data_IF_300649949411
#
_entry.id   IF_300649949411
#
_cell.length_a   1.000
_cell.length_b   1.000
_cell.length_c   1.000
_cell.angle_alpha   90.00
_cell.angle_beta   90.00
_cell.angle_gamma   90.00
#
_symmetry.space_group_name_H-M   'P 1'
#
loop_
_entity.id
_entity.type
_entity.pdbx_description
1 polymer ?
#
# COMPACT_ATOMS: atom_id res chain seq x y z
N UNK A 1 40.18 1.43 67.16
CA UNK A 1 38.80 1.77 66.53
C UNK A 1 39.18 2.35 65.01
N UNK A 2 38.42 1.61 64.35
CA UNK A 2 37.90 2.61 63.18
C UNK A 2 38.54 1.74 61.79
N UNK A 3 37.50 0.89 60.93
CA UNK A 3 37.57 0.22 60.13
C UNK A 3 38.04 1.18 58.49
N UNK A 4 38.18 1.64 57.81
CA UNK A 4 37.87 2.12 56.35
C UNK A 4 37.51 1.07 55.61
N UNK A 5 36.55 0.77 54.91
CA UNK A 5 35.71 -0.54 54.02
C UNK A 5 35.79 0.58 52.35
N UNK A 6 37.01 -0.05 51.93
CA UNK A 6 36.83 0.27 50.45
C UNK A 6 35.21 -0.22 49.73
N UNK A 7 34.64 0.42 49.62
CA UNK A 7 33.68 0.31 48.07
C UNK A 7 34.03 0.01 46.98
N UNK A 8 34.36 -0.78 46.46
CA UNK A 8 34.61 -1.30 45.10
C UNK A 8 32.97 -1.23 44.08
N UNK A 9 32.43 0.03 43.53
CA UNK A 9 31.45 0.26 43.05
C UNK A 9 31.75 -0.53 41.84
N UNK A 10 31.44 -1.73 41.40
CA UNK A 10 31.22 -2.66 39.73
C UNK A 10 30.21 -1.86 39.08
N UNK A 11 30.27 -1.44 37.96
CA UNK A 11 29.66 -0.44 37.12
C UNK A 11 29.72 -1.87 36.33
N UNK A 12 28.32 -2.64 36.69
CA UNK A 12 27.58 -3.76 35.33
C UNK A 12 26.96 -2.68 34.56
N UNK A 13 27.81 -2.20 33.28
CA UNK A 13 27.12 -1.86 31.77
C UNK A 13 26.81 -3.00 31.27
N UNK A 14 25.21 -3.70 31.89
CA UNK A 14 24.56 -4.94 31.31
C UNK A 14 24.55 -4.01 29.86
N UNK A 15 24.94 -4.77 28.99
CA UNK A 15 24.63 -5.02 27.43
C UNK A 15 23.58 -5.56 27.05
N UNK A 16 22.40 -5.55 27.05
CA UNK A 16 21.03 -6.07 26.72
C UNK A 16 21.10 -6.28 25.46
N UNK A 17 21.70 -7.15 25.17
CA UNK A 17 21.84 -8.06 23.78
C UNK A 17 20.44 -8.35 23.45
N UNK A 18 19.29 -7.37 23.01
CA UNK A 18 18.29 -7.99 22.12
C UNK A 18 17.84 -9.01 21.33
N UNK A 19 17.79 -10.16 21.56
CA UNK A 19 17.88 -11.24 20.41
C UNK A 19 17.12 -10.83 19.75
N UNK A 20 17.62 -10.48 18.18
CA UNK A 20 17.21 -10.51 16.76
C UNK A 20 15.91 -11.47 16.68
N UNK A 21 14.65 -10.89 16.32
CA UNK A 21 13.93 -12.23 15.59
C UNK A 21 14.10 -12.38 14.31
N UNK A 22 14.11 -13.77 14.13
CA UNK A 22 14.70 -14.41 12.66
C UNK A 22 13.75 -15.45 12.41
N UNK A 23 13.65 -15.30 11.06
CA UNK A 23 12.79 -16.51 10.84
C UNK A 23 13.90 -17.54 9.04
N UNK A 24 13.25 -18.48 8.96
CA UNK A 24 13.55 -19.28 7.88
C UNK A 24 12.87 -19.19 6.69
N UNK A 25 13.77 -18.26 5.70
CA UNK A 25 13.36 -17.59 4.42
C UNK A 25 13.81 -18.52 3.17
N UNK A 26 12.64 -19.66 2.57
CA UNK A 26 13.12 -19.91 1.54
C UNK A 26 13.06 -18.76 0.10
N UNK A 27 14.00 -18.89 0.07
CA UNK A 27 14.44 -17.80 -1.49
C UNK A 27 14.23 -18.96 -3.06
N UNK A 28 13.50 -18.63 -3.85
CA UNK A 28 13.31 -19.17 -5.12
C UNK A 28 13.26 -18.45 -6.47
N UNK A 29 14.24 -19.12 -7.33
CA UNK A 29 14.04 -18.25 -8.60
C UNK A 29 13.89 -19.62 -9.93
N UNK A 30 13.00 -19.00 -10.69
CA UNK A 30 12.59 -19.75 -11.38
C UNK A 30 13.56 -19.50 -12.87
N UNK A 31 14.31 -19.79 -13.84
CA UNK A 31 15.31 -19.87 -14.74
C UNK A 31 14.53 -19.68 -15.93
N UNK A 32 13.77 -20.38 -15.85
CA UNK A 32 12.83 -21.02 -17.28
C UNK A 32 13.81 -21.50 -18.40
N UNK A 33 13.64 -20.82 -19.63
CA UNK A 33 14.93 -21.38 -20.60
C UNK A 33 16.12 -20.78 -20.85
N UNK A 34 16.32 -20.26 -19.63
CA UNK A 34 17.42 -19.30 -19.39
C UNK A 34 18.55 -19.94 -19.47
N UNK A 35 20.07 -19.88 -19.85
CA UNK A 35 21.12 -20.60 -19.73
C UNK A 35 21.81 -20.54 -18.28
N UNK A 36 21.63 -21.39 -17.48
CA UNK A 36 22.16 -21.53 -16.45
C UNK A 36 23.53 -20.92 -16.24
N UNK A 37 24.41 -20.46 -15.59
CA UNK A 37 25.89 -19.93 -15.39
C UNK A 37 26.30 -21.18 -15.00
N UNK A 38 27.55 -21.77 -15.38
CA UNK A 38 28.28 -22.58 -14.89
C UNK A 38 28.81 -22.44 -13.70
N UNK A 39 28.71 -20.81 -13.15
CA UNK A 39 29.04 -20.27 -11.77
C UNK A 39 28.02 -20.80 -10.30
N UNK A 40 26.76 -21.11 -11.58
CA UNK A 40 25.36 -21.37 -10.54
C UNK A 40 24.64 -20.33 -10.54
N UNK A 41 23.38 -20.29 -9.75
CA UNK A 41 22.54 -19.41 -8.93
C UNK A 41 22.73 -18.97 -7.73
N UNK A 42 22.78 -17.76 -7.46
CA UNK A 42 23.11 -16.87 -6.02
C UNK A 42 21.95 -15.95 -5.93
N UNK A 43 21.53 -15.95 -4.51
CA UNK A 43 20.96 -14.59 -3.76
C UNK A 43 22.03 -13.57 -3.10
N UNK A 44 21.54 -12.30 -3.45
CA UNK A 44 22.42 -11.37 -2.88
C UNK A 44 21.51 -10.25 -2.17
N UNK A 45 21.90 -10.44 -0.43
CA UNK A 45 20.50 -9.09 0.05
C UNK A 45 21.32 -9.01 1.71
N UNK A 46 20.72 -7.99 1.98
CA UNK A 46 20.54 -7.25 3.40
C UNK A 46 20.95 -8.56 4.19
N UNK A 47 20.36 -9.45 4.26
CA UNK A 47 20.76 -10.94 5.24
C UNK A 47 22.15 -11.21 4.73
N UNK A 48 22.45 -10.64 4.38
CA UNK A 48 24.29 -11.61 4.78
C UNK A 48 25.12 -10.58 4.34
N UNK A 49 24.60 -8.94 3.73
CA UNK A 49 25.49 -7.95 3.86
C UNK A 49 25.85 -7.73 2.13
N UNK A 50 24.92 -8.21 1.35
CA UNK A 50 25.03 -8.01 -0.38
C UNK A 50 26.79 -8.36 -0.55
N UNK A 51 26.87 -10.26 -0.51
CA UNK A 51 27.92 -10.95 -0.90
C UNK A 51 27.20 -11.40 -2.25
N UNK A 52 27.73 -11.80 -3.49
CA UNK A 52 27.13 -11.90 -4.56
C UNK A 52 27.34 -13.33 -4.73
N UNK A 53 28.40 -14.22 -3.84
CA UNK A 53 28.33 -15.10 -4.04
C UNK A 53 28.10 -16.51 -2.51
N UNK A 54 28.05 -15.88 -1.69
CA UNK A 54 27.73 -17.01 -0.36
C UNK A 54 26.65 -17.28 -0.44
N UNK A 55 25.61 -16.98 -1.09
CA UNK A 55 24.52 -17.66 -0.90
C UNK A 55 23.99 -18.60 -2.03
N UNK A 56 24.42 -19.78 -2.18
CA UNK A 56 24.09 -20.43 -3.81
C UNK A 56 22.60 -21.20 -3.46
N UNK A 57 21.98 -21.19 -4.67
CA UNK A 57 20.90 -21.87 -4.93
C UNK A 57 20.71 -23.20 -5.80
N UNK A 58 19.94 -24.37 -4.99
CA UNK A 58 19.88 -25.51 -6.03
C UNK A 58 18.99 -25.76 -6.76
N UNK A 59 19.34 -26.59 -7.37
CA UNK A 59 18.01 -26.64 -8.82
C UNK A 59 17.07 -27.54 -7.72
N UNK A 60 15.54 -27.60 -7.53
CA UNK A 60 14.67 -27.92 -7.08
C UNK A 60 14.49 -29.40 -8.24
N UNK A 61 14.62 -30.44 -7.78
CA UNK A 61 14.28 -31.67 -8.85
C UNK A 61 14.78 -31.71 -9.98
N UNK A 62 13.93 -31.83 -11.01
CA UNK A 62 14.16 -31.32 -12.42
C UNK A 62 13.06 -30.60 -12.63
N UNK A 63 12.96 -29.33 -11.92
CA UNK A 63 12.32 -28.61 -12.72
C UNK A 63 13.45 -27.23 -13.05
N UNK A 64 13.06 -25.91 -13.39
CA UNK A 64 13.63 -25.09 -13.71
C UNK A 64 13.74 -23.92 -12.37
N UNK A 65 13.38 -24.54 -11.30
CA UNK A 65 13.31 -23.43 -10.22
C UNK A 65 14.49 -23.81 -9.52
N UNK A 66 14.84 -22.85 -9.69
CA UNK A 66 16.57 -22.90 -8.06
C UNK A 66 15.76 -22.57 -6.78
N UNK A 67 16.28 -23.12 -5.63
CA UNK A 67 15.87 -22.93 -4.43
C UNK A 67 16.69 -22.92 -3.20
N UNK A 68 17.16 -21.59 -2.59
CA UNK A 68 17.82 -22.18 -0.48
C UNK A 68 17.03 -21.79 0.57
N UNK A 69 17.39 -22.00 1.44
CA UNK A 69 17.00 -21.75 2.62
C UNK A 69 17.99 -20.82 3.77
N UNK A 70 17.88 -19.87 4.33
CA UNK A 70 18.34 -19.23 5.47
C UNK A 70 17.62 -18.35 6.18
N UNK A 71 18.65 -17.90 7.37
CA UNK A 71 18.03 -17.37 8.60
C UNK A 71 17.75 -15.87 8.14
N UNK A 72 16.60 -15.16 8.45
CA UNK A 72 16.78 -13.71 8.27
C UNK A 72 15.85 -12.87 9.12
N UNK A 73 16.44 -11.74 9.37
CA UNK A 73 16.15 -10.75 10.12
C UNK A 73 14.48 -10.79 10.07
N UNK A 74 14.10 -10.35 11.34
CA UNK A 74 12.25 -9.90 11.16
C UNK A 74 12.17 -8.64 10.26
N UNK A 75 11.22 -8.37 9.45
CA UNK A 75 11.06 -7.21 8.93
C UNK A 75 11.73 -6.96 7.78
N UNK A 76 11.69 -5.61 7.19
CA UNK A 76 12.12 -6.11 5.56
C UNK A 76 13.36 -6.69 5.20
N UNK A 77 13.05 -7.27 3.85
CA UNK A 77 14.10 -7.75 3.21
C UNK A 77 14.55 -7.33 2.10
N UNK A 78 15.42 -6.76 1.93
CA UNK A 78 15.74 -6.41 -0.02
C UNK A 78 17.12 -7.69 -0.18
N UNK A 79 16.82 -8.13 -1.63
CA UNK A 79 17.59 -8.41 -2.19
C UNK A 79 17.54 -8.83 -3.64
N UNK A 80 18.52 -9.77 -4.50
CA UNK A 80 18.63 -9.82 -5.90
C UNK A 80 18.68 -11.19 -5.98
N UNK A 81 18.62 -11.89 -7.08
CA UNK A 81 18.69 -12.89 -8.42
C UNK A 81 20.22 -12.71 -8.80
N UNK A 82 20.78 -13.77 -8.62
CA UNK A 82 22.28 -14.13 -9.70
C UNK A 82 22.70 -14.75 -10.17
N UNK A 83 22.53 -15.00 -12.01
CA UNK A 83 22.53 -15.99 -12.58
C UNK A 83 24.23 -16.39 -12.76
N UNK A 84 25.00 -16.76 -11.90
CA UNK A 84 26.20 -16.24 -11.37
C UNK A 84 26.76 -16.02 -10.32
N UNK A 85 28.07 -15.37 -9.77
CA UNK A 85 28.27 -15.39 -8.51
C UNK A 85 29.21 -13.92 -8.08
N UNK A 86 29.16 -12.96 -9.45
CA UNK A 86 29.69 -11.37 -8.95
C UNK A 86 28.75 -10.80 -9.41
N UNK A 87 29.06 -9.36 -9.33
CA UNK A 87 28.00 -8.02 -9.81
C UNK A 87 28.55 -7.65 -11.12
N UNK A 88 27.13 -8.01 -11.57
CA UNK A 88 27.59 -7.67 -13.29
C UNK A 88 26.55 -9.12 -13.73
N UNK A 89 26.41 -10.26 -12.58
CA UNK A 89 25.79 -11.61 -12.99
C UNK A 89 24.18 -11.04 -12.68
N UNK A 90 24.04 -10.16 -12.05
CA UNK A 90 22.80 -9.67 -10.74
C UNK A 90 21.45 -9.21 -11.91
N UNK A 91 20.55 -9.72 -11.47
CA UNK A 91 19.24 -9.77 -12.62
C UNK A 91 18.50 -8.34 -12.79
N UNK A 92 18.33 -7.28 -13.63
CA UNK A 92 17.79 -5.85 -13.56
C UNK A 92 16.03 -6.49 -13.09
N UNK A 93 15.83 -5.95 -11.91
CA UNK A 93 14.79 -6.32 -11.26
C UNK A 93 13.74 -5.50 -12.04
N UNK A 94 12.43 -5.85 -12.42
CA UNK A 94 10.98 -4.22 -13.04
C UNK A 94 10.66 -4.01 -12.59
N UNK A 95 10.70 -2.89 -13.35
CA UNK A 95 9.67 -1.71 -12.14
C UNK A 95 8.77 -2.42 -10.80
N UNK A 96 7.86 -3.19 -11.70
CA UNK A 96 6.66 -3.55 -10.84
C UNK A 96 7.11 -4.29 -9.74
N UNK A 97 8.27 -4.43 -9.60
CA UNK A 97 8.45 -5.30 -8.68
C UNK A 97 9.72 -5.15 -7.81
N UNK A 98 10.62 -3.57 -8.08
CA UNK A 98 11.70 -3.41 -7.07
C UNK A 98 10.99 -2.47 -6.09
N UNK A 99 11.92 -1.87 -5.09
CA UNK A 99 11.88 -0.88 -3.98
C UNK A 99 11.36 0.73 -5.10
N UNK A 100 12.53 0.65 -5.81
CA UNK A 100 12.01 1.56 -6.66
C UNK A 100 11.83 3.07 -6.05
N UNK A 101 13.22 3.79 -5.47
CA UNK A 101 12.89 4.86 -4.57
C UNK A 101 14.45 4.97 -4.60
N UNK A 102 14.89 6.21 -4.74
CA UNK A 102 16.82 6.45 -5.21
C UNK A 102 17.46 5.86 -5.88
N UNK A 103 16.79 5.19 -7.14
CA UNK A 103 17.33 4.43 -7.94
C UNK A 103 17.31 2.90 -7.03
N UNK A 104 17.19 2.92 -5.96
CA UNK A 104 17.31 1.50 -5.14
C UNK A 104 16.23 0.44 -6.27
N UNK A 105 17.02 -0.59 -7.41
CA UNK A 105 15.94 -1.77 -7.71
C UNK A 105 15.89 -2.98 -7.78
N UNK A 106 16.15 -3.09 -6.13
CA UNK A 106 16.03 -4.16 -5.45
C UNK A 106 14.80 -5.08 -5.34
N UNK A 107 14.54 -6.61 -5.21
CA UNK A 107 13.58 -7.10 -4.88
C UNK A 107 13.32 -6.88 -3.39
N UNK A 108 11.97 -7.24 -3.00
CA UNK A 108 11.50 -6.99 -1.29
C UNK A 108 10.79 -7.85 -1.20
N UNK A 109 10.84 -8.17 0.27
CA UNK A 109 9.48 -8.94 1.23
C UNK A 109 9.75 -8.19 2.83
N UNK A 110 8.40 -8.50 2.91
CA UNK A 110 8.29 -8.44 4.82
C UNK A 110 8.03 -10.24 5.55
N UNK A 111 9.41 -9.86 6.31
CA UNK A 111 9.27 -12.02 6.95
C UNK A 111 8.56 -11.21 8.57
N UNK A 112 7.86 -11.84 8.67
CA UNK A 112 6.96 -11.69 9.94
C UNK A 112 7.08 -13.73 10.87
N UNK A 113 7.59 -14.12 9.64
CA UNK A 113 7.44 -15.39 9.88
C UNK A 113 8.22 -16.56 9.27
N UNK A 114 7.99 -17.44 9.47
CA UNK A 114 8.84 -18.68 8.37
C UNK A 114 7.98 -18.56 7.32
N UNK A 115 8.63 -18.46 6.08
CA UNK A 115 8.22 -17.39 5.09
C UNK A 115 8.94 -18.54 3.03
N UNK A 116 8.12 -19.00 2.52
CA UNK A 116 8.89 -19.47 1.30
C UNK A 116 7.98 -18.08 0.36
N UNK A 117 9.45 -17.63 -0.28
CA UNK A 117 8.86 -16.33 -1.51
C UNK A 117 8.55 -17.28 -2.60
N UNK A 118 8.02 -16.46 -3.36
CA UNK A 118 7.72 -17.39 -5.12
C UNK A 118 8.68 -17.06 -5.77
N UNK A 119 8.47 -18.31 -6.49
CA UNK A 119 9.30 -18.50 -7.55
C UNK A 119 8.95 -17.37 -9.10
N UNK A 120 9.67 -16.56 -8.63
CA UNK A 120 9.94 -15.60 -9.65
C UNK A 120 10.41 -15.78 -10.95
N UNK A 121 10.57 -15.65 -12.42
CA UNK A 121 11.06 -15.58 -13.21
C UNK A 121 12.48 -15.27 -12.64
N UNK A 122 13.35 -15.32 -13.37
CA UNK A 122 14.90 -14.41 -13.05
C UNK A 122 14.37 -13.43 -14.14
N UNK A 123 14.93 -12.47 -13.24
CA UNK A 123 14.67 -10.86 -14.08
C UNK A 123 13.01 -10.43 -14.46
N UNK A 124 12.62 -11.53 -14.24
CA UNK A 124 10.69 -11.44 -14.40
C UNK A 124 10.02 -10.17 -13.45
N UNK A 125 8.76 -10.49 -13.48
CA UNK A 125 7.98 -9.33 -12.54
C UNK A 125 7.23 -10.66 -11.62
N UNK A 126 7.06 -12.06 -11.86
CA UNK A 126 6.08 -13.01 -11.42
C UNK A 126 6.62 -14.16 -11.70
N UNK A 127 6.07 -15.11 -11.10
CA UNK A 127 5.87 -16.64 -11.46
C UNK A 127 5.86 -16.53 -12.83
N UNK A 128 5.93 -17.64 -13.22
CA UNK A 128 5.23 -18.31 -14.45
C UNK A 128 4.09 -18.42 -14.89
N UNK A 129 3.68 -17.64 -15.54
CA UNK A 129 1.61 -17.95 -15.77
C UNK A 129 1.24 -16.56 -15.23
N UNK A 130 1.87 -15.75 -13.98
CA UNK A 130 1.10 -14.93 -13.01
C UNK A 130 1.75 -13.25 -13.90
N UNK A 131 0.70 -12.57 -13.46
CA UNK A 131 1.72 -10.95 -13.13
C UNK A 131 1.95 -10.21 -12.01
N UNK A 132 2.44 -9.25 -11.88
CA UNK A 132 3.15 -8.53 -10.28
C UNK A 132 1.86 -7.32 -10.62
N UNK A 133 1.54 -7.20 -9.51
CA UNK A 133 0.82 -5.78 -8.72
C UNK A 133 1.25 -5.11 -7.23
N UNK A 134 2.10 -4.33 -7.97
CA UNK A 134 2.53 -3.50 -6.98
C UNK A 134 1.65 -2.28 -6.76
N UNK A 135 0.65 -2.34 -5.23
CA UNK A 135 -0.12 -1.69 -4.66
C UNK A 135 0.42 -0.31 -3.85
N UNK A 136 0.64 0.50 -4.16
CA UNK A 136 1.06 1.89 -3.14
C UNK A 136 0.12 2.86 -2.56
N UNK A 137 0.17 2.99 -1.68
CA UNK A 137 -0.85 4.27 -1.22
C UNK A 137 -0.01 5.37 -0.32
N UNK A 138 -0.06 6.19 -0.53
CA UNK A 138 0.64 7.41 -0.38
C UNK A 138 -0.60 7.69 1.27
N UNK A 139 0.02 7.90 2.12
CA UNK A 139 -0.51 8.35 3.61
C UNK A 139 0.21 9.40 4.22
N UNK A 140 0.64 10.48 3.44
CA UNK A 140 1.15 11.93 3.59
C UNK A 140 0.06 12.62 4.36
N UNK A 141 -1.48 12.87 4.21
CA UNK A 141 -2.47 13.60 4.42
C UNK A 141 -3.10 12.77 6.09
N UNK A 142 -2.69 11.30 6.27
CA UNK A 142 -3.37 10.75 7.27
C UNK A 142 -2.44 10.38 8.39
N UNK A 143 -3.14 10.50 9.53
CA UNK A 143 -2.13 9.29 10.82
C UNK A 143 -2.83 8.26 10.74
N UNK A 144 -1.02 7.31 10.28
CA UNK A 144 -0.48 6.40 10.43
C UNK A 144 -1.32 5.81 11.78
N UNK A 145 -2.14 4.22 11.55
CA UNK A 145 -2.41 3.65 12.85
C UNK A 145 -1.29 3.18 13.10
N UNK A 146 -1.66 2.71 14.92
CA UNK A 146 -0.61 1.73 15.48
C UNK A 146 -0.09 0.78 14.43
N UNK A 147 -1.01 0.09 13.71
CA UNK A 147 -1.64 -1.38 13.35
C UNK A 147 -1.15 -1.00 11.97
N UNK A 148 -0.29 0.08 11.59
CA UNK A 148 0.40 0.48 10.28
C UNK A 148 -0.85 0.06 9.32
N UNK A 149 -0.30 0.18 7.80
CA UNK A 149 -1.39 -0.09 6.60
C UNK A 149 -1.72 -1.17 6.22
N UNK A 150 -2.79 -1.95 5.83
CA UNK A 150 -2.96 -3.34 4.69
C UNK A 150 -3.91 -2.71 3.67
N UNK A 151 -3.91 -4.22 2.83
CA UNK A 151 -4.30 -3.93 1.49
C UNK A 151 -5.24 -5.15 1.66
N UNK A 152 -6.21 -4.96 1.72
CA UNK A 152 -7.53 -6.36 1.75
C UNK A 152 -8.12 -6.23 0.20
N UNK A 153 -8.26 -7.75 -0.72
CA UNK A 153 -8.71 -7.83 -1.75
C UNK A 153 -8.87 -9.32 -2.28
N UNK A 154 -9.30 -9.63 -3.51
CA UNK A 154 -9.60 -10.89 -4.43
C UNK A 154 -8.50 -11.58 -4.04
N UNK A 155 -6.86 -11.03 -4.01
CA UNK A 155 -6.07 -12.19 -4.47
C UNK A 155 -5.84 -12.58 -3.12
N UNK A 156 -6.03 -12.24 -1.93
CA UNK A 156 -5.78 -12.97 -0.27
C UNK A 156 -7.11 -13.18 0.08
N UNK A 157 -8.13 -13.22 -0.38
CA UNK A 157 -9.98 -13.29 0.18
C UNK A 157 -10.12 -12.81 1.21
N UNK A 158 -10.17 -10.98 0.99
CA UNK A 158 -10.93 -10.22 1.86
C UNK A 158 -10.73 -9.95 2.96
N UNK A 159 -9.32 -10.44 3.89
CA UNK A 159 -8.44 -10.59 5.03
C UNK A 159 -8.10 -9.01 5.17
N UNK A 160 -8.74 -7.94 6.16
CA UNK A 160 -7.86 -7.16 6.64
C UNK A 160 -6.54 -7.02 7.03
N UNK A 161 -6.46 -7.82 7.68
CA UNK A 161 -5.26 -8.01 8.44
C UNK A 161 -4.00 -8.39 7.27
N UNK A 162 -4.52 -9.17 6.48
CA UNK A 162 -3.40 -10.31 6.49
C UNK A 162 -2.52 -10.21 4.93
N UNK A 163 -2.63 -8.81 4.59
CA UNK A 163 -1.63 -7.85 4.19
C UNK A 163 -1.17 -6.88 4.39
N UNK A 164 0.05 -6.74 5.37
CA UNK A 164 0.44 -5.70 5.39
C UNK A 164 1.14 -4.91 4.59
N UNK A 165 1.23 -3.71 4.38
CA UNK A 165 1.71 -2.80 3.29
C UNK A 165 3.29 -2.24 4.03
N UNK A 166 4.55 -2.65 3.30
CA UNK A 166 5.73 -1.48 3.85
C UNK A 166 5.85 -0.14 3.42
N UNK A 167 6.19 0.53 4.44
CA UNK A 167 7.11 2.05 3.87
C UNK A 167 8.36 2.45 3.73
N UNK A 168 8.58 2.41 2.63
CA UNK A 168 10.14 3.21 2.54
C UNK A 168 10.19 4.36 1.82
N UNK A 169 9.62 5.30 2.19
CA UNK A 169 9.67 6.79 1.80
C UNK A 169 8.36 7.93 1.81
N UNK A 170 7.72 7.24 2.63
CA UNK A 170 5.93 7.91 3.16
C UNK A 170 4.93 7.12 2.15
N UNK A 171 5.42 6.34 1.35
CA UNK A 171 4.42 5.67 0.73
C UNK A 171 4.75 4.08 0.66
N UNK A 172 3.62 3.89 1.14
CA UNK A 172 3.29 1.74 1.65
C UNK A 172 3.19 1.45 0.60
N UNK A 173 3.61 0.17 0.43
CA UNK A 173 3.65 -0.46 -0.87
C UNK A 173 3.26 -2.41 -0.22
N UNK A 174 2.24 -2.94 -0.84
CA UNK A 174 2.48 -4.25 -1.41
C UNK A 174 2.59 -4.95 -2.94
N UNK A 175 2.95 -5.85 -2.63
CA UNK A 175 3.03 -6.34 -3.89
C UNK A 175 2.07 -7.71 -4.20
N UNK A 176 1.00 -8.04 -5.02
CA UNK A 176 0.26 -9.20 -5.08
C UNK A 176 0.74 -9.86 -6.55
N UNK A 177 0.75 -11.43 -6.48
CA UNK A 177 0.98 -12.01 -7.34
C UNK A 177 -0.33 -13.26 -7.95
N UNK A 178 -1.28 -12.58 -9.20
CA UNK A 178 -2.28 -13.42 -9.67
C UNK A 178 -2.32 -13.91 -11.09
N UNK A 179 -2.72 -14.30 -11.26
CA UNK A 179 -2.85 -15.00 -13.27
C UNK A 179 -3.35 -13.82 -13.39
N UNK A 180 -2.11 -14.05 -14.95
CA UNK A 180 -2.16 -12.58 -16.37
C UNK A 180 -3.70 -12.39 -16.23
N UNK A 181 -4.65 -13.00 -16.51
CA UNK A 181 -6.34 -13.05 -16.78
C UNK A 181 -7.42 -12.67 -15.85
N UNK A 182 -6.50 -12.21 -14.42
CA UNK A 182 -7.49 -11.98 -13.55
C UNK A 182 -7.48 -10.68 -12.85
N UNK A 183 -8.31 -10.31 -12.74
CA UNK A 183 -8.94 -9.06 -12.30
C UNK A 183 -8.75 -8.89 -11.26
N UNK A 184 -8.29 -7.41 -10.51
CA UNK A 184 -7.46 -7.71 -8.74
C UNK A 184 -8.89 -6.37 -8.10
N UNK A 185 -9.50 -6.93 -6.96
CA UNK A 185 -10.32 -5.76 -6.64
C UNK A 185 -9.87 -5.52 -4.66
N UNK A 186 -9.67 -4.38 -4.67
CA UNK A 186 -8.75 -4.13 -3.44
C UNK A 186 -9.19 -2.81 -2.78
N UNK A 187 -9.43 -2.99 -1.07
CA UNK A 187 -8.97 -1.36 -0.65
C UNK A 187 -8.10 -1.44 0.10
N UNK A 188 -7.74 -0.31 0.41
CA UNK A 188 -6.43 0.34 1.75
C UNK A 188 -7.42 0.30 2.96
N UNK A 189 -6.69 0.03 4.08
CA UNK A 189 -7.05 0.00 5.32
C UNK A 189 -5.52 0.83 5.92
N UNK A 190 -6.20 1.90 6.66
CA UNK A 190 -5.77 2.37 7.83
C UNK A 190 -5.30 1.97 9.03
N UNK A 191 -5.30 1.00 9.39
CA UNK A 191 -5.33 0.10 10.21
C UNK A 191 -5.07 -1.66 9.83
N UNK A 192 -5.92 -2.70 10.53
CA UNK A 192 -5.66 -4.22 9.93
C UNK A 192 -7.21 -4.36 10.09
N UNK A 193 -8.02 -3.66 10.14
CA UNK A 193 -9.48 -4.02 10.30
C UNK A 193 -10.37 -3.32 9.86
N UNK A 194 -11.78 -3.49 9.39
CA UNK A 194 -12.94 -2.93 7.97
C UNK A 194 -13.48 -1.67 9.14
N UNK A 195 -12.84 -1.64 10.26
CA UNK A 195 -13.75 -0.03 10.75
C UNK A 195 -12.55 1.01 10.41
N UNK A 196 -11.23 0.75 10.01
CA UNK A 196 -10.34 1.66 9.33
C UNK A 196 -10.46 1.71 7.74
N UNK A 197 -11.05 0.80 7.05
CA UNK A 197 -10.94 0.99 5.36
C UNK A 197 -11.12 2.16 5.09
N UNK A 198 -10.71 2.83 3.63
CA UNK A 198 -11.32 3.72 2.66
C UNK A 198 -11.94 3.70 2.17
N UNK A 199 -12.34 5.19 2.05
CA UNK A 199 -13.30 5.21 1.07
C UNK A 199 -13.31 5.93 0.48
N UNK A 200 -13.15 5.01 -1.16
CA UNK A 200 -12.78 4.68 -2.24
C UNK A 200 -13.80 6.07 -3.14
N UNK A 201 -12.77 7.37 -3.85
CA UNK A 201 -13.83 8.24 -4.36
C UNK A 201 -14.91 7.64 -5.71
N UNK A 202 -15.75 7.94 -5.73
CA UNK A 202 -16.68 7.65 -6.39
C UNK A 202 -16.06 7.75 -8.21
N UNK A 203 -15.47 8.70 -8.49
CA UNK A 203 -14.80 8.88 -10.27
C UNK A 203 -13.78 7.40 -10.67
N UNK A 204 -12.99 6.75 -9.54
CA UNK A 204 -12.18 5.58 -9.38
C UNK A 204 -12.67 4.30 -8.48
N UNK A 205 -14.14 4.11 -8.51
CA UNK A 205 -14.30 3.05 -7.95
C UNK A 205 -14.91 2.15 -8.85
N UNK A 206 -14.67 0.82 -8.96
CA UNK A 206 -14.83 -0.50 -9.81
C UNK A 206 -16.69 -0.31 -10.34
N UNK A 207 -17.58 0.18 -10.07
CA UNK A 207 -18.93 0.57 -10.28
C UNK A 207 -18.89 1.84 -11.67
N UNK A 208 -17.70 2.72 -10.80
CA UNK A 208 -17.95 3.83 -12.31
C UNK A 208 -17.24 3.49 -13.41
N UNK A 209 -16.46 2.65 -13.77
CA UNK A 209 -16.22 1.92 -14.46
C UNK A 209 -16.65 0.56 -15.43
N UNK A 210 -18.16 0.58 -14.93
CA UNK A 210 -18.94 -0.50 -15.25
C UNK A 210 -19.18 -1.59 -14.76
N UNK A 211 -17.56 -2.15 -13.87
CA UNK A 211 -17.10 -3.14 -13.20
C UNK A 211 -18.26 -3.58 -12.17
N UNK A 212 -18.96 -4.49 -12.18
CA UNK A 212 -19.86 -5.35 -10.94
C UNK A 212 -19.03 -5.61 -9.59
N UNK A 213 -18.36 -4.30 -9.17
CA UNK A 213 -17.51 -4.73 -7.75
C UNK A 213 -17.55 -3.70 -7.30
N UNK A 214 -19.09 -3.03 -7.34
CA UNK A 214 -19.25 -1.98 -5.77
C UNK A 214 -17.99 -1.00 -5.93
N UNK A 215 -17.85 -0.08 -4.76
CA UNK A 215 -16.94 0.56 -4.56
C UNK A 215 -15.59 0.38 -4.15
N UNK A 216 -14.85 -0.84 -4.96
CA UNK A 216 -13.58 -1.22 -4.52
C UNK A 216 -12.50 -0.41 -5.72
N UNK A 217 -11.46 -0.47 -5.40
CA UNK A 217 -10.58 0.01 -6.45
C UNK A 217 -10.02 -1.26 -7.23
N UNK A 218 -9.73 -1.10 -8.85
CA UNK A 218 -9.57 -2.40 -9.32
C UNK A 218 -8.11 -1.98 -10.27
N UNK A 219 -7.38 -3.38 -10.32
CA UNK A 219 -6.52 -3.50 -11.42
C UNK A 219 -7.25 -4.74 -12.52
N UNK A 220 -6.93 -4.59 -13.81
CA UNK A 220 -7.65 -5.13 -14.77
C UNK A 220 -6.29 -5.21 -16.44
N UNK A 221 -5.34 -4.49 -16.42
CA UNK A 221 -4.38 -5.16 -16.85
C UNK A 221 -3.93 -6.19 -17.07
N UNK A 222 -3.08 -6.86 -18.46
CA UNK A 222 -2.83 -8.18 -18.08
C UNK A 222 -1.33 -8.32 -18.08
N UNK A 223 -0.36 -7.49 -17.92
CA UNK A 223 0.51 -7.24 -17.60
C UNK A 223 1.08 -6.92 -16.27
N UNK A 224 1.83 -6.81 -16.03
CA UNK A 224 2.42 -6.61 -14.38
C UNK A 224 2.76 -4.86 -14.35
N UNK A 225 1.97 -4.24 -13.09
CA UNK A 225 1.99 -2.73 -13.05
C UNK A 225 2.07 -2.30 -11.73
N UNK A 226 2.29 -1.12 -11.35
CA UNK A 226 2.01 -0.03 -10.42
C UNK A 226 0.99 0.53 -10.14
N UNK A 227 -0.02 0.04 -9.05
CA UNK A 227 -0.96 0.67 -8.95
C UNK A 227 -1.15 2.02 -7.78
N UNK A 228 -1.00 3.23 -7.75
CA UNK A 228 0.15 4.29 -6.95
C UNK A 228 -1.20 5.44 -6.88
N UNK A 229 -1.80 5.93 -5.43
CA UNK A 229 -2.89 6.92 -5.18
C UNK A 229 -2.45 7.41 -4.31
N UNK A 230 -3.29 8.19 -3.40
CA UNK A 230 -3.02 8.79 -1.97
C UNK A 230 -4.35 8.13 -1.54
N UNK A 231 -4.23 7.69 -0.09
CA UNK A 231 -5.00 7.10 0.96
C UNK A 231 -6.57 8.07 0.76
N UNK A 232 -7.76 7.90 0.27
CA UNK A 232 -9.21 8.23 0.16
C UNK A 232 -9.14 8.91 -1.22
N UNK A 233 -7.84 9.07 -1.94
CA UNK A 233 -8.08 9.72 -3.23
C UNK A 233 -7.77 9.06 -4.35
N UNK A 234 -7.90 9.28 -5.31
CA UNK A 234 -7.71 8.97 -7.21
C UNK A 234 -6.18 8.76 -7.56
N UNK A 235 -5.64 10.08 -7.15
CA UNK A 235 -4.29 10.26 -7.71
C UNK A 235 -3.40 10.28 -6.51
N UNK A 236 -2.77 11.79 -7.04
CA UNK A 236 -1.51 11.70 -6.37
C UNK A 236 -1.87 12.46 -4.93
N UNK A 237 -1.44 12.60 -3.92
CA UNK A 237 -1.97 13.41 -2.69
C UNK A 237 -1.75 14.49 -2.97
N UNK A 238 -2.82 15.29 -3.21
CA UNK A 238 -3.24 16.74 -3.35
C UNK A 238 -4.26 17.21 -1.97
N UNK A 239 -3.90 18.70 -1.61
CA UNK A 239 -4.56 19.56 -0.12
C UNK A 239 -5.93 19.62 -1.90
N UNK A 240 -6.97 19.57 -1.51
CA UNK A 240 -8.40 20.28 -2.19
C UNK A 240 -8.56 21.46 -1.04
N UNK A 241 -8.29 22.58 -1.19
CA UNK A 241 -8.63 23.41 -0.54
C UNK A 241 -10.28 23.04 0.08
N UNK A 242 -11.22 23.74 1.16
CA UNK A 242 -11.86 23.69 1.74
C UNK A 242 -12.41 24.88 2.03
N UNK A 243 -13.49 25.37 1.91
CA UNK A 243 -14.06 26.21 2.14
C UNK A 243 -15.24 26.42 2.63
N UNK A 244 -15.94 27.92 3.59
CA UNK A 244 -16.86 28.09 3.88
C UNK A 244 -17.98 28.95 2.63
N UNK A 245 -19.18 27.68 2.92
CA UNK A 245 -20.15 28.30 1.67
C UNK A 245 -21.15 28.47 2.09
N UNK A 246 -21.63 30.03 2.08
CA UNK A 246 -23.03 29.88 2.42
C UNK A 246 -23.73 30.24 0.70
N UNK A 247 -24.75 29.69 1.21
CA UNK A 247 -25.79 29.65 -0.19
C UNK A 247 -27.32 30.58 0.40
N UNK A 248 -26.88 31.71 -0.35
CA UNK A 248 -28.16 32.51 0.04
C UNK A 248 -29.19 32.46 -1.03
N UNK A 249 -30.68 32.74 -0.80
CA UNK A 249 -31.71 32.55 -2.20
C UNK A 249 -32.75 33.67 -1.75
N UNK A 250 -32.35 35.21 -2.41
CA UNK A 250 -33.76 35.94 -2.57
C UNK A 250 -34.69 35.51 -2.77
N UNK A 251 -36.13 35.40 -2.20
CA UNK A 251 -37.27 34.96 -2.78
C UNK A 251 -38.09 36.34 -2.64
N UNK A 252 -37.74 37.53 -1.64
CA UNK A 252 -38.39 38.36 -1.53
C UNK A 252 -39.03 39.10 -2.93
N UNK A 253 -39.13 38.83 -4.10
CA UNK A 253 -39.77 39.11 -5.59
C UNK A 253 -40.59 37.73 -5.99
N UNK A 254 -40.74 37.23 -5.00
CA UNK A 254 -41.73 36.19 -5.34
C UNK A 254 -43.22 36.52 -5.06
N UNK A 255 -44.19 37.13 -5.94
CA UNK A 255 -45.60 37.28 -6.14
C UNK A 255 -46.02 35.91 -6.69
N UNK A 256 -45.89 34.99 -6.84
CA UNK A 256 -46.74 34.10 -7.34
C UNK A 256 -47.84 32.68 -6.30
N UNK A 257 -47.05 33.18 -4.85
CA UNK A 257 -47.26 32.43 -3.86
C UNK A 257 -47.82 33.23 -2.52
N UNK A 258 -49.32 33.18 -2.17
CA UNK A 258 -49.90 33.49 -1.50
C UNK A 258 -49.63 33.02 -0.22
N UNK A 259 -48.48 32.12 0.21
CA UNK A 259 -47.66 31.54 1.48
C UNK A 259 -46.63 31.08 1.00
N UNK A 260 -45.54 31.20 1.17
CA UNK A 260 -44.03 30.13 0.84
C UNK A 260 -44.05 29.38 2.27
N UNK A 261 -44.02 28.15 1.88
CA UNK A 261 -43.64 27.19 3.47
C UNK A 261 -42.17 27.04 3.33
N UNK A 262 -40.95 26.60 2.65
CA UNK A 262 -40.48 26.36 2.97
C UNK A 262 -39.31 26.61 1.67
N UNK A 263 -37.91 26.94 1.87
CA UNK A 263 -37.15 26.94 0.70
C UNK A 263 -36.30 25.96 1.28
N UNK A 264 -35.05 24.95 -0.33
CA UNK A 264 -34.49 23.84 0.36
C UNK A 264 -33.72 24.34 -0.96
N UNK A 265 -31.99 23.68 -0.45
CA UNK A 265 -31.22 23.51 -1.55
C UNK A 265 -30.90 21.92 -1.71
N UNK A 266 -30.81 21.10 -2.75
CA UNK A 266 -30.49 20.24 -3.09
C UNK A 266 -29.40 20.14 -4.23
N UNK A 267 -28.31 19.09 -3.98
CA UNK A 267 -27.25 19.28 -4.32
C UNK A 267 -26.15 17.72 -3.93
N UNK A 268 -24.85 17.64 -4.84
CA UNK A 268 -24.22 16.87 -4.27
C UNK A 268 -23.69 16.79 -3.07
N UNK A 269 -23.94 17.73 -2.38
CA UNK A 269 -23.49 18.34 -0.72
C UNK A 269 -24.37 17.30 0.24
N UNK A 270 -25.58 17.21 -0.48
CA UNK A 270 -26.59 16.25 0.09
C UNK A 270 -27.47 15.21 -0.53
N UNK A 271 -26.81 14.57 -1.16
CA UNK A 271 -27.02 13.68 -2.15
C UNK A 271 -28.73 13.76 -2.64
N UNK A 272 -28.86 15.39 -2.77
CA UNK A 272 -30.06 15.91 -3.93
C UNK A 272 -31.07 15.44 -2.82
N UNK A 273 -30.89 14.98 -2.22
CA UNK A 273 -32.26 15.12 -0.60
C UNK A 273 -33.14 16.02 -0.53
N UNK A 274 -32.37 17.41 -0.80
CA UNK A 274 -33.34 18.53 -0.29
C UNK A 274 -33.09 19.06 1.10
N UNK A 275 -32.20 20.01 1.49
CA UNK A 275 -32.24 20.17 2.76
C UNK A 275 -32.92 21.83 3.26
N UNK A 276 -33.43 22.17 4.29
CA UNK A 276 -34.41 23.51 4.64
C UNK A 276 -33.05 24.74 4.74
N UNK A 277 -33.25 25.61 4.05
CA UNK A 277 -33.02 27.03 4.15
C UNK A 277 -33.43 27.64 5.54
N UNK A 278 -33.08 28.89 6.05
CA UNK A 278 -33.48 29.63 6.84
C UNK A 278 -33.53 30.90 6.72
N UNK A 279 -34.63 31.28 7.17
CA UNK A 279 -35.04 33.02 7.32
C UNK A 279 -34.91 33.57 8.28
N UNK A 280 -34.23 33.58 9.47
CA UNK A 280 -34.47 34.38 10.86
C UNK A 280 -35.21 35.49 11.10
N UNK A 281 -34.22 36.54 9.83
CA UNK A 281 -34.53 37.77 9.78
C UNK A 281 -36.02 38.50 9.15
N UNK A 282 -36.28 37.58 8.86
CA UNK A 282 -37.89 37.76 7.92
C UNK A 282 -37.42 38.53 6.54
N UNK A 283 -36.37 38.77 6.42
CA UNK A 283 -36.26 39.39 4.90
C UNK A 283 -36.23 39.03 4.05
N UNK A 284 -36.79 37.71 3.57
CA UNK A 284 -37.02 37.24 2.55
C UNK A 284 -35.54 36.55 1.66
N UNK A 285 -34.50 36.82 2.13
CA UNK A 285 -33.26 35.75 2.31
C UNK A 285 -32.97 34.63 2.73
N UNK A 286 -33.49 33.54 2.17
CA UNK A 286 -32.82 32.23 2.81
C UNK A 286 -31.88 31.85 3.14
N UNK A 287 -31.12 31.51 3.91
CA UNK A 287 -29.39 30.96 3.83
C UNK A 287 -29.38 29.80 4.57
N UNK A 288 -28.61 29.43 4.05
CA UNK A 288 -27.96 27.71 4.40
C UNK A 288 -26.13 27.93 4.47
N UNK A 289 -25.58 27.07 5.37
CA UNK A 289 -24.10 27.33 5.03
C UNK A 289 -23.39 25.58 5.73
N UNK A 290 -22.41 25.60 5.02
CA UNK A 290 -21.67 24.20 5.06
C UNK A 290 -20.10 24.98 5.46
N UNK A 291 -19.40 24.02 6.22
CA UNK A 291 -18.34 24.28 6.43
C UNK A 291 -17.70 23.12 5.72
N UNK A 292 -16.27 23.67 5.46
CA UNK A 292 -14.99 22.88 5.15
C UNK A 292 -15.40 22.22 3.54
N UNK A 293 -16.02 22.85 2.88
CA UNK A 293 -17.13 21.84 1.53
C UNK A 293 -15.52 21.56 0.65
N UNK A 294 -15.45 21.01 0.22
CA UNK A 294 -14.25 20.56 -1.16
C UNK A 294 -14.95 21.42 -2.52
N UNK A 295 -13.61 21.61 -2.95
CA UNK A 295 -13.63 22.62 -4.43
C UNK A 295 -14.60 22.23 -5.31
N UNK A 296 -14.61 20.96 -5.04
CA UNK A 296 -15.07 20.10 -6.32
C UNK A 296 -16.95 19.70 -6.03
N UNK A 297 -16.85 19.99 -4.76
CA UNK A 297 -18.31 19.38 -4.91
C UNK A 297 -19.75 20.11 -4.67
N UNK A 298 -19.41 21.26 -4.75
CA UNK A 298 -20.62 22.06 -4.85
C UNK A 298 -21.01 22.49 -5.98
N UNK A 299 -21.81 21.98 -6.42
CA UNK A 299 -23.10 22.22 -7.55
C UNK A 299 -24.67 21.82 -6.63
N UNK A 300 -25.11 22.81 -7.39
CA UNK A 300 -26.62 23.33 -7.19
C UNK A 300 -27.54 23.56 -8.26
#
# INVERSE_FOLDING_TARGET
MKNLYALALALFFGITAFAQTTYSVTFQVDMGSATVSTNGIHAAGSFQSWSPSTTALSQVGSTTIYATTVTVNAGQLEYKFLNGNAWGDDESVPAPVQVGTNGNSNRWAVISQDTTLPAVMFAGSAPAGQKAIQMKVNMALQTVSSDSVHVAGSFQGWDPAKTLMVNFDGVHRAIAYVSKTDSVYFKFINGNGWSAVESVPSTCQASTAGINQGDNRFYTDTLSGIYEVCYTQCGPCTIVPTYDITVNVDVSSLTACSTLDSVSLAGPINGWGGENMSDPDGDGIYSISYLGVDSGDFQF
#
